data_IF_774499323546
#
_entry.id   IF_774499323546
#
_cell.length_a   1.000
_cell.length_b   1.000
_cell.length_c   1.000
_cell.angle_alpha   90.00
_cell.angle_beta   90.00
_cell.angle_gamma   90.00
#
_symmetry.space_group_name_H-M   'P 1'
#
loop_
_entity.id
_entity.type
_entity.pdbx_description
1 polymer ?
#
# COMPACT_ATOMS: atom_id res chain seq x y z
N UNK A 1 -28.70 -14.31 -11.11
CA UNK A 1 -27.62 -15.42 -10.29
C UNK A 1 -28.54 -17.03 -11.32
N UNK A 2 -27.79 -17.94 -11.81
CA UNK A 2 -28.60 -19.05 -11.76
C UNK A 2 -29.24 -19.89 -11.10
N UNK A 3 -30.07 -20.37 -11.27
CA UNK A 3 -30.95 -21.20 -9.73
C UNK A 3 -30.63 -22.40 -9.96
N UNK A 4 -28.94 -22.85 -10.46
CA UNK A 4 -28.38 -24.11 -9.72
C UNK A 4 -26.89 -23.77 -9.03
N UNK A 5 -26.99 -22.29 -8.64
CA UNK A 5 -25.30 -22.41 -7.98
C UNK A 5 -25.92 -22.70 -6.50
N UNK A 6 -24.74 -23.20 -6.32
CA UNK A 6 -24.72 -23.69 -4.74
C UNK A 6 -24.57 -22.45 -3.72
N UNK A 7 -25.54 -22.62 -2.58
CA UNK A 7 -25.79 -21.56 -1.24
C UNK A 7 -24.90 -20.99 -1.22
N UNK A 8 -23.53 -21.89 -1.04
CA UNK A 8 -21.98 -20.91 -0.72
C UNK A 8 -21.86 -20.19 -1.52
N UNK A 9 -21.70 -20.47 -2.90
CA UNK A 9 -20.80 -19.90 -4.22
C UNK A 9 -21.42 -18.72 -4.07
N UNK A 10 -22.91 -18.54 -4.20
CA UNK A 10 -23.81 -17.34 -4.31
C UNK A 10 -23.49 -16.38 -3.13
N UNK A 11 -23.54 -16.70 -1.74
CA UNK A 11 -23.10 -16.26 -0.93
C UNK A 11 -21.72 -15.33 -1.52
N UNK A 12 -20.47 -16.36 -1.50
CA UNK A 12 -19.36 -15.56 -1.49
C UNK A 12 -19.68 -14.67 -2.38
N UNK A 13 -19.91 -14.90 -3.89
CA UNK A 13 -20.10 -13.66 -4.75
C UNK A 13 -20.74 -12.65 -4.20
N UNK A 14 -21.80 -12.67 -3.13
CA UNK A 14 -22.66 -11.70 -2.94
C UNK A 14 -22.23 -10.56 -2.34
N UNK A 15 -21.13 -11.13 -1.07
CA UNK A 15 -20.49 -10.71 -0.61
C UNK A 15 -19.39 -10.07 -1.25
N UNK A 16 -18.69 -10.61 -2.18
CA UNK A 16 -17.62 -9.95 -3.44
C UNK A 16 -17.98 -9.01 -4.10
N UNK A 17 -19.32 -8.66 -4.65
CA UNK A 17 -19.96 -7.77 -5.16
C UNK A 17 -20.09 -6.79 -4.06
N UNK A 18 -20.69 -6.79 -2.93
CA UNK A 18 -21.45 -5.65 -2.50
C UNK A 18 -19.70 -5.19 -1.70
N UNK A 19 -18.73 -5.43 -1.28
CA UNK A 19 -17.64 -4.98 -1.16
C UNK A 19 -16.58 -4.59 -2.39
N UNK A 20 -16.71 -4.96 -3.35
CA UNK A 20 -16.38 -4.38 -5.04
C UNK A 20 -17.54 -3.06 -5.31
N UNK A 21 -18.91 -2.80 -4.91
CA UNK A 21 -19.76 -1.64 -5.09
C UNK A 21 -19.32 -0.62 -4.14
N UNK A 22 -18.80 -1.34 -2.79
CA UNK A 22 -18.90 -0.02 -1.98
C UNK A 22 -17.10 0.64 -2.04
N UNK A 23 -16.10 -0.45 -2.86
CA UNK A 23 -15.08 0.45 -2.97
C UNK A 23 -15.38 1.14 -4.39
N UNK A 24 -15.77 0.63 -5.70
CA UNK A 24 -16.09 1.70 -6.56
C UNK A 24 -16.55 2.76 -6.24
N UNK A 25 -17.80 2.57 -4.76
CA UNK A 25 -18.70 3.94 -4.61
C UNK A 25 -17.80 5.00 -3.61
N UNK A 26 -16.33 4.37 -3.14
CA UNK A 26 -15.40 5.21 -2.51
C UNK A 26 -14.49 5.81 -3.51
N UNK A 27 -13.83 5.15 -4.54
CA UNK A 27 -13.35 5.73 -5.97
C UNK A 27 -14.36 6.55 -6.72
N UNK A 28 -15.74 6.36 -6.96
CA UNK A 28 -15.86 7.43 -7.66
C UNK A 28 -15.72 9.32 -7.04
N UNK A 29 -16.11 9.07 -5.55
CA UNK A 29 -15.77 10.31 -4.71
C UNK A 29 -14.50 10.46 -4.80
N UNK A 30 -13.38 10.20 -5.31
CA UNK A 30 -11.96 10.52 -6.29
C UNK A 30 -11.53 10.55 -7.31
N UNK A 31 -12.02 9.99 -7.90
CA UNK A 31 -11.78 9.80 -9.42
C UNK A 31 -12.22 11.07 -10.06
N UNK A 32 -12.97 12.19 -9.66
CA UNK A 32 -13.16 13.42 -10.29
C UNK A 32 -12.10 14.03 -10.35
N UNK A 33 -11.28 13.69 -8.82
CA UNK A 33 -10.37 14.63 -8.97
C UNK A 33 -9.33 13.88 -9.35
N UNK A 34 -8.86 12.66 -9.10
CA UNK A 34 -7.91 12.15 -10.01
C UNK A 34 -7.85 12.64 -11.68
N UNK A 35 -9.35 12.43 -12.15
CA UNK A 35 -9.03 12.73 -13.92
C UNK A 35 -8.94 13.61 -14.36
N UNK A 36 -9.47 14.82 -13.45
CA UNK A 36 -9.28 16.46 -13.07
C UNK A 36 -7.91 16.68 -13.58
N UNK A 37 -7.21 16.07 -12.51
CA UNK A 37 -5.60 16.86 -11.94
C UNK A 37 -4.88 16.03 -12.71
N UNK A 38 -4.99 14.58 -13.05
CA UNK A 38 -3.63 13.32 -13.31
C UNK A 38 -4.38 13.07 -14.48
N UNK A 39 -5.47 13.02 -14.90
CA UNK A 39 -5.77 12.11 -16.50
C UNK A 39 -5.13 11.64 -17.49
N UNK A 40 -3.70 12.09 -18.31
CA UNK A 40 -2.71 12.44 -18.95
C UNK A 40 -1.81 11.40 -18.07
N UNK A 41 -1.38 11.52 -17.12
CA UNK A 41 -0.81 10.33 -16.02
C UNK A 41 -1.45 9.39 -16.00
N UNK A 42 -3.16 8.95 -15.39
CA UNK A 42 -3.71 7.82 -15.52
C UNK A 42 -3.38 7.18 -16.54
N UNK A 43 -3.91 7.66 -18.09
CA UNK A 43 -3.45 6.98 -19.33
C UNK A 43 -2.25 6.72 -19.68
N UNK A 44 -0.91 7.28 -19.13
CA UNK A 44 0.51 7.11 -19.30
C UNK A 44 0.54 5.61 -18.05
N UNK A 45 0.15 5.57 -16.98
CA UNK A 45 -0.17 4.75 -15.72
C UNK A 45 -0.77 3.38 -16.60
N UNK A 46 -1.95 3.54 -17.11
CA UNK A 46 -2.63 2.53 -17.49
C UNK A 46 -1.81 1.79 -18.87
N UNK A 47 -1.74 2.69 -19.60
CA UNK A 47 -0.46 2.06 -21.00
C UNK A 47 0.85 1.33 -20.71
N UNK A 48 1.32 1.87 -19.18
CA UNK A 48 2.37 0.98 -18.96
C UNK A 48 2.10 -0.33 -18.45
N UNK A 49 0.73 -0.72 -17.87
CA UNK A 49 0.49 -1.60 -17.29
C UNK A 49 0.65 -3.22 -18.06
N UNK A 50 0.49 -2.68 -19.46
CA UNK A 50 0.97 -4.06 -20.27
C UNK A 50 2.14 -3.75 -20.83
N UNK A 51 3.06 -3.25 -20.84
CA UNK A 51 4.44 -3.28 -20.92
C UNK A 51 5.42 -3.96 -20.73
N UNK A 52 5.40 -4.42 -19.47
CA UNK A 52 6.28 -5.71 -18.99
C UNK A 52 6.01 -6.86 -19.80
N UNK A 53 5.21 -7.16 -20.10
CA UNK A 53 4.68 -8.15 -20.45
C UNK A 53 5.23 -8.39 -22.45
N UNK A 54 5.22 -7.30 -22.52
CA UNK A 54 5.04 -6.84 -24.30
C UNK A 54 6.50 -6.88 -24.65
N UNK A 55 7.70 -6.17 -23.26
CA UNK A 55 8.98 -6.15 -23.25
C UNK A 55 10.16 -7.49 -22.87
N UNK A 56 9.10 -8.34 -22.28
CA UNK A 56 10.20 -9.72 -22.08
C UNK A 56 10.48 -10.20 -22.85
N UNK A 57 9.82 -10.42 -24.02
CA UNK A 57 10.70 -11.24 -25.29
C UNK A 57 12.07 -10.30 -25.68
N UNK A 58 12.17 -9.28 -25.42
CA UNK A 58 13.44 -8.58 -26.43
C UNK A 58 14.50 -8.32 -24.93
N UNK A 59 13.88 -8.65 -23.64
CA UNK A 59 15.03 -8.66 -22.67
C UNK A 59 15.94 -10.35 -22.22
N UNK A 60 17.05 -10.20 -21.77
CA UNK A 60 17.72 -11.50 -21.47
C UNK A 60 16.87 -11.94 -20.21
N UNK A 61 17.06 -13.55 -20.38
CA UNK A 61 15.89 -14.18 -19.09
C UNK A 61 15.83 -13.99 -17.59
N UNK A 62 16.96 -13.87 -17.47
CA UNK A 62 16.46 -13.48 -16.14
C UNK A 62 15.88 -12.17 -15.49
N UNK A 63 16.25 -11.33 -16.60
CA UNK A 63 15.70 -10.00 -16.24
C UNK A 63 13.97 -10.12 -16.43
N UNK A 64 13.37 -10.32 -17.34
CA UNK A 64 12.54 -10.85 -18.30
C UNK A 64 11.84 -11.83 -16.95
N UNK A 65 12.37 -12.46 -16.49
CA UNK A 65 11.42 -13.49 -15.53
C UNK A 65 11.12 -12.79 -13.96
N UNK A 66 12.35 -11.90 -13.89
CA UNK A 66 11.69 -11.13 -12.73
C UNK A 66 10.73 -9.98 -12.86
N UNK A 67 11.05 -9.11 -13.93
CA UNK A 67 10.09 -8.52 -14.34
C UNK A 67 8.48 -9.08 -14.53
N UNK A 68 8.28 -9.99 -14.91
CA UNK A 68 7.51 -10.84 -15.19
C UNK A 68 6.71 -11.20 -13.34
N UNK A 69 7.46 -11.20 -12.65
CA UNK A 69 7.38 -12.07 -11.17
C UNK A 69 7.09 -10.74 -10.84
N UNK A 70 7.44 -10.02 -10.76
CA UNK A 70 6.75 -8.43 -10.04
C UNK A 70 5.62 -8.10 -10.42
N UNK A 71 5.39 -8.20 -12.13
CA UNK A 71 4.00 -8.04 -12.27
C UNK A 71 3.22 -8.94 -12.01
N UNK A 72 3.48 -10.12 -12.06
CA UNK A 72 2.04 -11.01 -11.02
C UNK A 72 1.86 -10.51 -9.91
N UNK A 73 2.80 -9.77 -9.32
CA UNK A 73 2.93 -9.69 -7.10
C UNK A 73 1.50 -8.65 -7.94
N UNK A 74 2.22 -7.14 -8.46
CA UNK A 74 1.67 -6.27 -8.24
C UNK A 74 0.56 -6.61 -8.56
N UNK A 75 -0.43 -7.01 -9.60
CA UNK A 75 -1.12 -7.75 -10.27
C UNK A 75 -2.62 -8.77 -9.08
N UNK A 76 -1.81 -9.13 -7.90
CA UNK A 76 -2.43 -9.84 -7.57
C UNK A 76 -2.30 -8.95 -6.21
N UNK A 77 -2.32 -7.99 -5.81
CA UNK A 77 -2.05 -7.26 -4.80
C UNK A 77 -3.33 -6.41 -4.41
N UNK A 78 -4.37 -5.99 -5.15
CA UNK A 78 -5.73 -5.47 -4.80
C UNK A 78 -6.43 -6.59 -4.53
N UNK A 79 -6.38 -8.00 -4.40
CA UNK A 79 -6.74 -9.62 -3.91
C UNK A 79 -6.22 -9.80 -2.41
N UNK A 80 -5.15 -9.13 -2.31
CA UNK A 80 -4.53 -9.25 -0.72
C UNK A 80 -4.97 -8.18 -0.14
N UNK A 81 -4.96 -6.78 -1.01
CA UNK A 81 -5.52 -5.65 0.17
C UNK A 81 -7.13 -6.01 0.82
N UNK A 82 -7.65 -6.10 -0.61
CA UNK A 82 -9.19 -6.63 0.08
C UNK A 82 -9.43 -7.78 0.70
N UNK A 83 -8.77 -8.47 0.85
CA UNK A 83 -8.99 -9.63 0.98
C UNK A 83 -10.01 -9.86 2.63
N UNK A 84 -9.76 -8.56 3.77
CA UNK A 84 -10.45 -8.56 4.79
C UNK A 84 -11.83 -8.10 4.60
N UNK A 85 -11.89 -7.12 3.35
CA UNK A 85 -13.15 -6.36 2.92
C UNK A 85 -14.10 -7.53 2.53
N UNK A 86 -13.51 -8.20 1.40
CA UNK A 86 -14.36 -9.47 1.02
C UNK A 86 -14.47 -10.73 1.46
N UNK A 87 -13.99 -10.51 2.98
CA UNK A 87 -14.43 -11.66 3.92
C UNK A 87 -14.21 -11.17 5.17
N UNK A 88 -14.80 -10.68 5.74
CA UNK A 88 -14.68 -10.05 7.19
C UNK A 88 -14.58 -11.24 8.01
N UNK A 89 -13.76 -10.70 9.39
CA UNK A 89 -12.85 -11.84 10.21
C UNK A 89 -14.10 -12.93 10.61
N UNK A 90 -15.21 -12.31 10.94
CA UNK A 90 -16.54 -13.35 11.68
C UNK A 90 -17.14 -13.64 10.98
N UNK A 91 -17.55 -13.60 9.96
CA UNK A 91 -17.74 -14.43 8.11
C UNK A 91 -17.03 -15.65 8.23
N UNK A 92 -15.70 -15.18 8.35
CA UNK A 92 -14.64 -16.34 8.15
C UNK A 92 -14.86 -17.31 9.01
N UNK A 93 -14.91 -17.42 10.53
CA UNK A 93 -15.27 -17.87 11.41
C UNK A 93 -16.21 -18.92 11.03
N UNK A 94 -17.07 -18.28 11.15
CA UNK A 94 -18.41 -19.19 10.95
C UNK A 94 -18.81 -20.18 9.34
N UNK A 95 -18.21 -19.29 8.10
CA UNK A 95 -18.01 -20.47 6.74
C UNK A 95 -16.92 -21.17 7.37
N UNK A 96 -16.03 -21.52 8.42
CA UNK A 96 -15.29 -22.38 8.83
C UNK A 96 -16.01 -23.83 9.13
N UNK A 97 -16.67 -23.55 10.04
CA UNK A 97 -17.22 -24.34 10.59
C UNK A 97 -18.45 -24.81 9.84
N UNK A 98 -19.12 -24.59 8.77
CA UNK A 98 -19.76 -25.51 7.75
C UNK A 98 -19.10 -26.60 6.61
N UNK A 99 -19.57 -27.75 6.74
CA UNK A 99 -19.11 -28.92 6.48
C UNK A 99 -19.35 -29.25 4.67
N UNK A 100 -18.31 -28.11 4.16
CA UNK A 100 -18.57 -27.92 2.95
C UNK A 100 -17.46 -28.74 1.98
N UNK A 101 -17.12 -29.19 1.51
CA UNK A 101 -16.49 -29.97 0.46
C UNK A 101 -15.47 -28.82 0.40
N UNK A 102 -13.77 -29.11 -0.21
CA UNK A 102 -12.77 -28.50 -0.29
C UNK A 102 -13.11 -27.87 -1.70
N UNK A 103 -12.97 -28.75 -2.65
CA UNK A 103 -13.60 -28.17 -4.19
C UNK A 103 -13.90 -27.23 -4.09
N UNK A 104 -15.12 -27.17 -3.26
CA UNK A 104 -16.44 -26.24 -3.43
C UNK A 104 -15.71 -24.60 -2.93
N UNK A 105 -15.00 -24.83 -2.17
CA UNK A 105 -13.84 -23.54 -1.65
C UNK A 105 -13.58 -23.25 -2.26
N UNK A 106 -12.43 -23.94 -3.04
CA UNK A 106 -11.61 -23.23 -3.92
C UNK A 106 -12.15 -23.22 -5.02
N UNK A 107 -13.54 -23.37 -5.88
CA UNK A 107 -14.62 -23.01 -6.64
C UNK A 107 -14.96 -21.48 -6.35
N UNK A 108 -15.33 -21.21 -4.87
CA UNK A 108 -15.98 -19.94 -4.62
C UNK A 108 -14.76 -19.15 -5.13
N UNK A 109 -13.46 -19.38 -3.97
CA UNK A 109 -12.06 -18.18 -4.10
C UNK A 109 -12.03 -18.02 -5.81
N UNK A 110 -11.90 -19.00 -6.44
CA UNK A 110 -11.09 -18.83 -7.38
C UNK A 110 -12.59 -18.09 -8.51
N UNK A 111 -14.00 -17.87 -8.21
CA UNK A 111 -14.88 -17.16 -9.02
C UNK A 111 -14.69 -15.68 -8.26
N UNK A 112 -14.55 -15.56 -6.90
CA UNK A 112 -14.44 -14.24 -6.20
C UNK A 112 -13.44 -13.74 -6.77
N UNK A 113 -11.77 -14.11 -6.98
CA UNK A 113 -10.51 -14.24 -7.75
C UNK A 113 -10.73 -13.24 -9.15
N UNK A 114 -11.36 -14.33 -9.53
CA UNK A 114 -11.89 -13.93 -11.16
C UNK A 114 -13.04 -12.68 -11.10
N UNK A 115 -13.80 -11.95 -10.18
CA UNK A 115 -14.53 -10.90 -10.08
C UNK A 115 -13.51 -9.82 -10.22
N UNK A 116 -12.36 -10.02 -8.87
CA UNK A 116 -11.73 -8.70 -8.95
C UNK A 116 -10.79 -8.46 -10.16
N UNK A 117 -10.43 -9.64 -10.86
CA UNK A 117 -9.42 -9.73 -12.29
C UNK A 117 -9.76 -9.44 -13.42
N UNK A 118 -11.19 -9.10 -13.44
CA UNK A 118 -12.15 -8.98 -14.84
C UNK A 118 -11.63 -7.26 -14.88
N UNK A 119 -11.94 -6.72 -13.70
CA UNK A 119 -11.91 -4.77 -14.25
C UNK A 119 -10.37 -4.80 -14.61
N UNK A 120 -9.61 -5.49 -14.10
CA UNK A 120 -7.72 -6.04 -14.14
C UNK A 120 -7.62 -6.05 -15.79
N UNK A 121 -8.15 -7.06 -15.77
CA UNK A 121 -8.00 -7.54 -17.44
C UNK A 121 -8.84 -6.65 -18.31
N UNK A 122 -9.81 -6.10 -18.24
CA UNK A 122 -10.24 -4.66 -19.08
C UNK A 122 -9.05 -3.69 -19.20
N UNK A 123 -8.51 -2.84 -18.05
CA UNK A 123 -7.30 -2.60 -17.81
C UNK A 123 -6.24 -2.70 -18.53
N UNK A 124 -5.41 -4.36 -18.68
CA UNK A 124 -4.75 -4.77 -19.27
C UNK A 124 -5.04 -4.62 -21.08
N UNK A 125 -6.31 -5.36 -21.29
CA UNK A 125 -6.95 -4.97 -22.80
C UNK A 125 -7.05 -3.56 -23.60
N UNK A 126 -7.55 -2.60 -22.56
CA UNK A 126 -7.28 -0.77 -22.98
C UNK A 126 -5.92 -0.74 -23.11
N UNK A 127 -5.01 -1.55 -22.00
CA UNK A 127 -3.38 -0.73 -22.32
C UNK A 127 -2.83 -1.50 -23.64
N UNK A 128 -3.31 -2.75 -24.00
CA UNK A 128 -2.53 -3.35 -25.24
C UNK A 128 -3.35 -2.65 -26.66
N UNK A 129 -4.49 -1.87 -26.42
CA UNK A 129 -4.91 -1.64 -27.27
C UNK A 129 -4.28 -0.22 -27.75
N UNK A 130 -4.02 0.85 -26.64
CA UNK A 130 -3.09 1.68 -26.65
C UNK A 130 -2.16 1.66 -27.33
N UNK A 131 -0.97 0.34 -26.82
CA UNK A 131 0.29 0.08 -27.81
C UNK A 131 -0.47 -0.25 -29.36
N UNK A 132 -1.82 -0.51 -29.58
CA UNK A 132 -1.67 -1.47 -31.10
C UNK A 132 -2.34 -0.07 -32.08
N UNK A 133 -2.98 0.89 -31.39
CA UNK A 133 -2.74 2.53 -31.66
C UNK A 133 -1.65 3.27 -31.53
N UNK A 134 -0.50 3.00 -31.27
CA UNK A 134 0.61 4.06 -31.59
C UNK A 134 1.68 3.02 -32.23
N UNK A 135 1.52 1.82 -32.46
CA UNK A 135 1.99 0.45 -32.94
C UNK A 135 3.84 1.23 -33.31
N UNK A 136 4.73 0.97 -31.87
CA UNK A 136 5.82 1.46 -32.49
C UNK A 136 6.44 0.14 -33.01
N UNK A 137 7.48 0.97 -34.32
CA UNK A 137 8.48 -0.52 -34.45
C UNK A 137 8.49 -1.63 -34.02
N UNK A 138 9.47 -1.43 -32.76
CA UNK A 138 9.64 -2.61 -32.56
C UNK A 138 8.48 -3.46 -31.97
N UNK A 139 7.40 -3.39 -31.92
CA UNK A 139 6.31 -4.12 -31.19
C UNK A 139 5.94 -4.79 -32.37
N UNK A 140 6.00 -4.91 -33.44
CA UNK A 140 5.34 -5.84 -34.81
C UNK A 140 6.28 -7.28 -34.41
N UNK A 141 7.47 -6.99 -34.28
CA UNK A 141 8.21 -8.72 -33.48
C UNK A 141 7.60 -9.47 -32.54
N UNK A 142 7.46 -8.81 -31.59
CA UNK A 142 7.10 -9.21 -30.34
C UNK A 142 5.42 -9.44 -30.31
N UNK A 143 4.93 -9.07 -30.83
CA UNK A 143 2.91 -8.36 -30.29
C UNK A 143 2.34 -9.82 -30.37
N UNK A 144 2.70 -10.90 -30.69
CA UNK A 144 1.96 -11.98 -30.87
C UNK A 144 2.46 -12.93 -29.38
N UNK A 145 4.01 -12.85 -29.26
CA UNK A 145 4.29 -13.55 -27.75
C UNK A 145 4.14 -12.47 -26.67
N UNK A 146 4.23 -11.14 -26.93
CA UNK A 146 3.55 -10.35 -25.89
C UNK A 146 2.55 -10.30 -25.12
N UNK A 147 1.60 -10.11 -25.83
CA UNK A 147 -0.01 -10.61 -25.81
C UNK A 147 0.16 -12.26 -24.95
N UNK A 148 0.45 -12.92 -25.65
CA UNK A 148 0.63 -14.35 -24.72
C UNK A 148 0.78 -14.10 -23.56
N UNK A 149 2.07 -13.93 -23.65
CA UNK A 149 2.69 -13.32 -22.51
C UNK A 149 2.44 -12.52 -20.99
N UNK A 150 1.28 -11.79 -21.79
CA UNK A 150 0.22 -10.86 -20.91
C UNK A 150 -0.64 -11.55 -20.12
N UNK A 151 -1.56 -12.16 -21.33
CA UNK A 151 -2.03 -13.21 -20.89
C UNK A 151 -2.09 -14.36 -19.72
N UNK A 152 -0.97 -14.39 -19.87
CA UNK A 152 -0.21 -16.08 -18.98
C UNK A 152 0.05 -15.49 -17.74
N UNK A 153 0.42 -14.40 -17.62
CA UNK A 153 1.09 -13.39 -16.64
C UNK A 153 -0.77 -13.18 -15.46
N UNK A 154 -1.57 -12.49 -16.18
CA UNK A 154 -3.25 -12.50 -15.97
C UNK A 154 -3.33 -13.76 -15.30
N UNK A 155 -3.16 -14.33 -15.75
CA UNK A 155 -3.88 -15.66 -15.55
C UNK A 155 -3.28 -16.57 -14.34
N UNK A 156 -2.04 -16.35 -14.38
CA UNK A 156 -0.88 -16.72 -12.96
C UNK A 156 -1.23 -15.85 -12.01
N UNK A 157 -1.44 -14.19 -12.23
CA UNK A 157 -1.80 -13.31 -11.05
C UNK A 157 -3.19 -13.83 -10.62
N UNK A 158 -4.14 -14.37 -11.50
CA UNK A 158 -5.67 -14.88 -10.90
C UNK A 158 -5.03 -16.37 -10.28
N UNK A 159 -4.58 -17.05 -10.48
CA UNK A 159 -4.58 -18.22 -9.27
C UNK A 159 -3.81 -17.86 -8.17
N UNK A 160 -2.64 -17.23 -8.54
CA UNK A 160 -1.83 -16.64 -7.09
C UNK A 160 -3.31 -15.68 -6.12
N UNK A 161 -4.14 -15.25 -6.26
CA UNK A 161 -5.28 -14.18 -5.84
C UNK A 161 -6.30 -15.37 -5.55
N UNK A 162 -6.43 -16.59 -5.93
CA UNK A 162 -7.56 -17.31 -5.41
C UNK A 162 -6.23 -18.24 -4.21
N UNK A 163 -5.39 -18.23 -4.23
CA UNK A 163 -4.42 -18.76 -3.44
C UNK A 163 -4.39 -18.19 -2.20
N UNK A 164 -3.98 -16.83 -2.49
CA UNK A 164 -3.96 -15.98 -1.56
C UNK A 164 -5.74 -15.87 -0.59
N UNK A 165 -6.60 -16.14 -1.17
CA UNK A 165 -8.13 -16.23 -0.04
C UNK A 165 -8.10 -17.83 0.01
N UNK A 166 -7.76 -18.42 -0.15
CA UNK A 166 -7.65 -19.98 -0.05
C UNK A 166 -7.04 -20.13 1.42
N UNK A 167 -5.68 -19.57 1.56
CA UNK A 167 -4.62 -19.43 2.73
C UNK A 167 -5.66 -18.66 3.77
N UNK A 168 -6.40 -18.01 3.82
CA UNK A 168 -7.29 -17.38 4.77
C UNK A 168 -8.15 -17.81 5.16
N UNK A 169 -8.96 -18.86 4.29
CA UNK A 169 -9.71 -19.89 5.45
C UNK A 169 -8.93 -20.65 6.48
N UNK A 170 -7.12 -20.61 6.29
CA UNK A 170 -6.52 -21.71 6.99
C UNK A 170 -7.38 -21.45 8.37
N UNK A 171 -7.52 -22.47 8.95
CA UNK A 171 -7.29 -22.31 10.84
C UNK A 171 -6.29 -21.26 11.66
N UNK A 172 -6.39 -20.32 12.14
CA UNK A 172 -5.29 -19.50 13.05
C UNK A 172 -4.61 -21.06 13.18
N UNK A 173 -3.26 -20.26 13.22
CA UNK A 173 -2.24 -20.98 14.07
C UNK A 173 -2.88 -21.02 15.56
N UNK A 174 -2.54 -22.30 16.52
CA UNK A 174 -3.13 -22.20 17.71
C UNK A 174 -2.40 -21.13 18.13
N UNK A 175 -2.71 -20.27 19.06
CA UNK A 175 -1.96 -19.17 19.85
C UNK A 175 -1.21 -19.76 20.51
N UNK A 176 0.21 -19.73 20.36
CA UNK A 176 1.09 -20.43 20.97
C UNK A 176 0.99 -19.50 22.77
N UNK A 177 0.26 -20.17 23.79
CA UNK A 177 -0.64 -20.16 24.55
C UNK A 177 0.14 -18.79 25.49
N UNK A 178 -0.86 -17.35 25.50
CA UNK A 178 0.43 -16.27 26.19
C UNK A 178 0.75 -16.69 27.39
N UNK A 179 2.27 -16.41 27.19
CA UNK A 179 3.09 -17.66 28.32
C UNK A 179 2.69 -16.60 29.26
N UNK A 180 1.97 -17.74 30.79
CA UNK A 180 1.24 -16.65 31.50
C UNK A 180 2.71 -15.68 32.43
N UNK A 181 2.28 -14.53 31.87
CA UNK A 181 2.77 -13.44 32.02
C UNK A 181 3.09 -13.64 33.92
N UNK A 182 3.86 -14.10 34.73
CA UNK A 182 4.57 -14.58 36.03
C UNK A 182 3.65 -12.79 36.54
N UNK A 183 3.15 -12.63 37.32
CA UNK A 183 2.96 -11.37 37.93
C UNK A 183 4.27 -10.70 38.69
N UNK A 184 4.95 -10.52 37.92
CA UNK A 184 6.14 -9.90 38.54
C UNK A 184 5.64 -8.70 39.22
N UNK A 185 6.00 -8.89 40.91
CA UNK A 185 5.84 -7.40 41.80
C UNK A 185 5.49 -6.56 41.51
N UNK A 186 4.48 -5.84 41.04
CA UNK A 186 4.63 -4.41 40.90
C UNK A 186 5.73 -3.50 41.69
N UNK A 187 6.87 -2.64 41.46
CA UNK A 187 7.36 -1.87 42.24
C UNK A 187 7.08 -0.24 41.08
N UNK A 188 6.33 0.19 41.99
CA UNK A 188 5.84 1.80 41.31
C UNK A 188 7.33 2.60 41.46
N UNK A 189 7.68 2.37 39.86
CA UNK A 189 8.61 3.19 39.63
C UNK A 189 7.95 4.65 39.08
N UNK A 190 8.45 6.39 39.75
CA UNK A 190 7.60 7.13 39.22
C UNK A 190 8.58 7.99 38.06
N UNK A 191 8.75 7.37 36.87
CA UNK A 191 9.21 8.11 35.23
C UNK A 191 9.27 9.46 35.22
N UNK A 192 10.20 10.54 35.61
CA UNK A 192 11.14 11.67 35.57
C UNK A 192 10.00 12.54 34.38
N UNK A 193 9.52 11.96 32.91
CA UNK A 193 8.70 12.31 31.87
C UNK A 193 7.88 11.33 31.70
N UNK A 194 7.01 11.52 32.40
CA UNK A 194 5.28 10.83 32.94
C UNK A 194 4.49 11.45 31.31
N UNK A 195 4.32 12.02 30.76
CA UNK A 195 4.26 12.11 29.42
C UNK A 195 5.14 11.26 27.84
N UNK A 196 6.23 10.48 27.75
CA UNK A 196 7.08 10.10 27.11
C UNK A 196 7.03 8.63 28.07
N UNK A 197 6.82 8.42 28.98
CA UNK A 197 6.56 7.14 29.50
C UNK A 197 5.35 6.50 29.21
N UNK A 198 4.38 7.52 29.30
CA UNK A 198 2.82 6.93 29.20
C UNK A 198 2.82 7.06 27.35
N UNK A 199 3.22 8.04 27.11
CA UNK A 199 3.17 7.71 25.30
C UNK A 199 4.44 6.32 25.03
N UNK A 200 5.23 6.12 25.49
CA UNK A 200 6.08 4.61 25.28
C UNK A 200 5.15 3.17 25.77
N UNK A 201 4.73 3.48 26.28
CA UNK A 201 3.56 2.44 26.83
C UNK A 201 2.37 2.21 26.05
N UNK A 202 1.45 3.10 25.66
CA UNK A 202 0.14 3.31 25.83
C UNK A 202 0.30 3.62 24.17
N UNK A 203 1.11 3.82 23.32
CA UNK A 203 1.29 4.01 22.27
C UNK A 203 2.23 2.91 21.16
N UNK A 204 3.66 3.50 21.89
CA UNK A 204 4.82 2.83 20.74
C UNK A 204 4.88 1.58 21.11
N UNK A 205 4.86 0.92 22.31
CA UNK A 205 5.13 -0.69 22.33
C UNK A 205 3.79 -1.72 22.19
N UNK A 206 2.52 -1.11 22.43
CA UNK A 206 1.29 -2.05 21.58
C UNK A 206 1.74 -1.61 20.21
N UNK A 207 2.63 -1.12 19.25
CA UNK A 207 2.67 -0.97 17.76
C UNK A 207 3.51 -2.04 17.55
N UNK A 208 4.75 -2.10 18.60
CA UNK A 208 5.95 -2.89 18.08
C UNK A 208 5.16 -4.59 18.37
N UNK A 209 4.51 -5.03 19.30
CA UNK A 209 4.30 -5.94 20.12
C UNK A 209 3.69 -7.04 18.38
N UNK A 210 4.48 -7.99 18.75
CA UNK A 210 4.28 -9.37 17.37
C UNK A 210 2.46 -9.21 16.89
N UNK A 211 1.37 -9.25 17.70
CA UNK A 211 0.07 -9.36 17.43
C UNK A 211 -0.34 -8.39 16.79
N UNK A 212 0.48 -6.84 16.20
CA UNK A 212 -0.20 -5.71 16.05
C UNK A 212 -0.23 -5.81 14.54
N UNK A 213 -1.08 -6.35 13.89
CA UNK A 213 -0.64 -6.22 12.21
C UNK A 213 -0.56 -5.00 12.05
N UNK A 214 -0.72 -4.09 11.92
CA UNK A 214 -0.41 -2.00 11.94
C UNK A 214 1.03 -1.72 12.04
N UNK A 215 1.84 -2.44 12.99
CA UNK A 215 2.92 -2.31 13.30
C UNK A 215 4.09 -3.15 12.34
N UNK A 216 3.31 -4.36 11.47
CA UNK A 216 4.30 -4.95 10.88
C UNK A 216 3.86 -4.20 9.36
N UNK A 217 2.64 -3.48 9.21
CA UNK A 217 2.87 -2.78 7.91
C UNK A 217 3.54 -1.42 8.01
N UNK A 218 3.82 -0.73 9.04
CA UNK A 218 4.58 0.15 9.18
C UNK A 218 6.00 0.25 8.82
N UNK A 219 6.52 -1.12 9.50
CA UNK A 219 7.62 -1.77 9.36
C UNK A 219 8.29 -2.42 8.15
N UNK A 220 7.49 -2.60 7.79
CA UNK A 220 7.31 -3.06 5.80
C UNK A 220 7.28 -1.70 4.88
N UNK A 221 6.45 -0.77 5.38
CA UNK A 221 6.10 0.43 4.83
C UNK A 221 7.52 1.65 4.74
N UNK A 222 7.99 1.78 5.67
CA UNK A 222 9.15 2.50 6.53
C UNK A 222 10.50 1.88 5.42
N UNK A 223 10.55 0.82 5.99
CA UNK A 223 11.81 -0.33 4.92
C UNK A 223 11.54 -0.14 3.15
N UNK A 224 10.25 -0.05 2.79
CA UNK A 224 9.94 0.01 1.50
C UNK A 224 10.53 1.34 0.95
N UNK A 225 10.20 2.31 2.04
CA UNK A 225 10.62 3.81 1.95
C UNK A 225 11.55 4.22 1.54
N UNK A 226 12.76 3.75 2.59
CA UNK A 226 14.46 3.46 2.65
C UNK A 226 14.92 3.14 1.49
N UNK A 227 14.09 1.66 1.36
CA UNK A 227 14.82 1.21 0.12
C UNK A 227 14.11 2.12 -1.36
N UNK A 228 13.43 2.82 -1.99
CA UNK A 228 12.72 3.51 -2.91
C UNK A 228 13.88 4.64 -2.76
N UNK A 229 14.04 5.24 -1.70
CA UNK A 229 14.56 6.45 -1.31
C UNK A 229 16.04 6.30 -1.78
N UNK A 230 16.67 5.31 -1.22
CA UNK A 230 18.01 5.42 -1.57
C UNK A 230 18.24 4.44 -2.68
N UNK A 231 17.27 3.81 -3.20
CA UNK A 231 17.47 3.26 -4.87
C UNK A 231 17.80 4.61 -5.67
N UNK A 232 16.62 5.65 -5.40
CA UNK A 232 16.31 6.85 -6.12
C UNK A 232 17.80 7.29 -5.73
N UNK A 233 18.35 7.83 -4.84
CA UNK A 233 19.67 8.43 -4.81
C UNK A 233 20.82 7.73 -5.08
N UNK A 234 21.08 6.88 -5.04
CA UNK A 234 22.16 5.88 -5.66
C UNK A 234 21.47 5.61 -7.46
N UNK A 235 20.77 5.76 -7.72
CA UNK A 235 21.07 5.70 -9.28
C UNK A 235 20.61 4.21 -9.51
N UNK A 236 19.81 3.56 -8.82
CA UNK A 236 19.76 2.13 -9.65
C UNK A 236 19.81 1.70 -11.14
N UNK A 237 20.52 1.14 -11.38
CA UNK A 237 20.71 1.06 -13.16
C UNK A 237 19.57 0.61 -13.90
N UNK A 238 18.65 -0.20 -12.84
CA UNK A 238 17.98 -0.90 -13.44
C UNK A 238 16.08 0.10 -13.46
N UNK A 239 16.13 0.65 -13.02
CA UNK A 239 15.14 1.52 -13.09
C UNK A 239 15.31 3.05 -13.63
N UNK A 240 14.25 3.53 -14.49
CA UNK A 240 14.16 4.99 -14.72
C UNK A 240 14.55 6.52 -13.96
N UNK A 241 15.28 6.74 -13.37
CA UNK A 241 15.18 7.79 -12.66
C UNK A 241 14.18 8.41 -11.60
N UNK A 242 13.12 8.96 -12.94
CA UNK A 242 11.97 9.79 -12.31
C UNK A 242 10.89 8.57 -11.65
N UNK A 243 10.92 7.43 -12.43
CA UNK A 243 10.18 6.32 -11.53
C UNK A 243 10.48 5.98 -10.25
N UNK A 244 12.16 6.17 -10.20
CA UNK A 244 12.59 5.78 -9.01
C UNK A 244 11.75 7.26 -7.99
N UNK A 245 12.07 8.52 -8.53
CA UNK A 245 11.74 9.81 -7.92
C UNK A 245 9.90 9.56 -7.34
N UNK A 246 9.24 9.19 -8.12
CA UNK A 246 8.06 8.94 -7.84
C UNK A 246 7.77 8.39 -6.56
N UNK A 247 8.01 6.92 -6.89
CA UNK A 247 8.18 5.37 -5.75
C UNK A 247 8.46 6.36 -4.47
N UNK A 248 9.69 6.84 -4.82
CA UNK A 248 10.35 7.13 -2.88
C UNK A 248 9.22 8.35 -2.40
N UNK A 249 8.84 9.70 -3.28
CA UNK A 249 8.17 10.30 -3.05
C UNK A 249 6.53 9.91 -2.37
N UNK A 250 6.23 8.71 -3.26
CA UNK A 250 4.71 8.23 -2.83
C UNK A 250 5.14 7.51 -1.71
N UNK A 251 5.98 6.75 -1.38
CA UNK A 251 6.26 5.71 -0.42
C UNK A 251 6.37 6.38 0.52
N UNK A 252 7.09 7.51 1.19
CA UNK A 252 7.22 8.79 1.89
C UNK A 252 5.77 9.35 2.33
N UNK A 253 4.70 9.91 1.49
CA UNK A 253 3.65 10.38 1.82
C UNK A 253 2.49 9.51 2.40
N UNK A 254 2.47 7.91 2.16
CA UNK A 254 1.83 7.29 2.34
C UNK A 254 2.43 6.69 3.80
N UNK A 255 3.63 6.65 4.03
CA UNK A 255 3.88 6.08 5.03
C UNK A 255 3.38 7.06 6.67
N UNK A 256 3.49 8.37 6.02
CA UNK A 256 3.40 9.32 7.38
C UNK A 256 1.60 9.55 7.41
N UNK A 257 0.87 9.06 6.35
CA UNK A 257 -0.61 9.11 6.13
C UNK A 257 -1.46 7.70 7.01
N UNK A 258 -0.52 6.87 6.68
CA UNK A 258 -0.70 5.45 7.23
C UNK A 258 -0.44 5.80 8.66
N UNK A 259 0.79 6.19 9.05
CA UNK A 259 1.41 6.43 10.51
C UNK A 259 0.29 7.00 11.13
N UNK A 260 -0.53 8.48 10.64
CA UNK A 260 -1.08 9.52 10.80
C UNK A 260 -2.42 8.83 11.73
N UNK A 261 -2.66 8.37 10.46
CA UNK A 261 -3.90 7.55 10.69
C UNK A 261 -4.12 6.26 11.68
N UNK A 262 -2.84 5.33 12.11
CA UNK A 262 -3.49 4.42 12.79
C UNK A 262 -2.74 4.80 14.32
N UNK A 263 -2.42 5.99 14.38
CA UNK A 263 -2.12 6.71 15.63
C UNK A 263 -3.44 7.21 16.19
N UNK A 264 -4.53 7.73 15.13
CA UNK A 264 -5.60 7.89 15.38
C UNK A 264 -6.67 7.10 15.99
N UNK A 265 -6.38 6.26 15.22
CA UNK A 265 -7.21 4.87 15.59
C UNK A 265 -6.92 4.77 16.91
N UNK A 266 -5.87 4.58 17.02
CA UNK A 266 -5.93 3.87 18.72
C UNK A 266 -6.32 4.93 19.59
N UNK A 267 -6.33 5.85 19.50
CA UNK A 267 -6.40 7.42 20.10
C UNK A 267 -7.76 7.33 20.44
N UNK A 268 -8.95 7.42 19.41
CA UNK A 268 -10.23 7.06 19.61
C UNK A 268 -10.68 5.74 20.03
N UNK A 269 -9.75 4.73 20.13
CA UNK A 269 -10.56 3.60 20.90
C UNK A 269 -9.43 3.79 22.53
N UNK A 270 -8.51 4.44 22.75
CA UNK A 270 -8.24 4.99 23.78
C UNK A 270 -9.02 6.05 24.64
N UNK A 271 -9.49 7.12 23.51
CA UNK A 271 -10.25 7.84 24.62
C UNK A 271 -11.10 7.66 25.86
N UNK A 272 -12.26 6.73 25.56
CA UNK A 272 -12.97 6.41 26.89
C UNK A 272 -12.57 6.30 28.03
N UNK A 273 -11.44 5.70 27.95
CA UNK A 273 -10.51 5.31 29.21
C UNK A 273 -9.54 6.07 29.26
N UNK A 274 -9.57 7.03 28.36
CA UNK A 274 -7.98 8.72 28.79
C UNK A 274 -9.31 9.39 29.24
N UNK A 275 -10.74 9.05 29.19
CA UNK A 275 -11.52 10.46 29.95
C UNK A 275 -11.79 9.95 30.78
N UNK A 276 -11.75 8.79 31.64
CA UNK A 276 -11.75 8.07 32.65
C UNK A 276 -10.93 8.36 33.87
N UNK A 277 -9.19 8.56 33.61
CA UNK A 277 -7.99 8.66 33.80
C UNK A 277 -7.87 10.41 34.54
N UNK A 278 -7.34 10.36 35.63
CA UNK A 278 -7.26 11.87 35.49
C UNK A 278 -5.69 12.14 35.04
N UNK A 279 -5.61 12.54 33.89
CA UNK A 279 -4.15 12.47 32.87
C UNK A 279 -4.66 13.70 31.96
N UNK A 280 -3.94 14.66 32.05
CA UNK A 280 -3.57 15.53 30.88
C UNK A 280 -3.81 14.72 29.79
N UNK A 281 -4.64 14.50 28.61
CA UNK A 281 -5.10 14.01 27.64
C UNK A 281 -4.66 14.58 26.52
N UNK A 282 -4.89 15.79 25.98
CA UNK A 282 -4.45 16.63 25.50
C UNK A 282 -2.71 16.88 24.78
N UNK A 283 -1.88 16.92 25.85
CA UNK A 283 -0.33 16.62 25.42
C UNK A 283 -0.16 15.38 24.61
N UNK A 284 -0.64 14.46 25.73
CA UNK A 284 -0.85 12.84 25.11
C UNK A 284 -0.35 12.81 23.92
N UNK A 285 -2.42 13.78 23.50
CA UNK A 285 -2.47 13.18 21.91
C UNK A 285 -1.81 14.11 20.71
N UNK A 286 -1.40 14.87 21.08
CA UNK A 286 -0.69 15.98 20.41
C UNK A 286 0.55 15.34 20.39
N UNK A 287 1.31 14.81 21.17
CA UNK A 287 3.02 14.10 21.31
C UNK A 287 2.52 13.12 20.05
N UNK A 288 1.51 11.99 21.02
CA UNK A 288 1.25 11.12 19.47
C UNK A 288 1.33 11.18 18.41
N UNK A 289 -0.01 12.16 17.74
CA UNK A 289 0.56 12.80 16.62
C UNK A 289 1.68 13.90 16.22
N UNK A 290 2.97 13.85 16.74
CA UNK A 290 3.81 14.57 15.89
C UNK A 290 5.30 13.56 16.46
N UNK A 291 4.73 12.63 17.11
CA UNK A 291 5.75 11.22 16.72
C UNK A 291 5.28 10.49 15.42
N UNK A 292 4.17 10.77 14.68
CA UNK A 292 4.02 9.84 13.93
C UNK A 292 4.72 10.45 12.51
N UNK A 293 5.22 11.29 12.97
CA UNK A 293 6.15 12.60 12.18
C UNK A 293 7.49 11.80 11.99
N UNK A 294 7.78 11.14 12.98
CA UNK A 294 9.51 10.64 13.19
C UNK A 294 9.64 9.60 12.06
N UNK A 295 9.20 8.84 11.13
CA UNK A 295 9.42 8.22 10.27
C UNK A 295 9.93 8.66 9.36
N UNK A 296 8.91 9.43 8.89
CA UNK A 296 9.06 10.15 7.32
C UNK A 296 10.00 11.60 7.53
N UNK A 297 10.80 11.94 8.85
CA UNK A 297 11.83 12.72 9.12
C UNK A 297 12.88 12.02 9.25
N UNK A 298 12.96 10.84 9.56
CA UNK A 298 14.25 10.33 9.72
C UNK A 298 14.73 9.91 8.22
N UNK A 299 13.92 9.47 7.44
CA UNK A 299 14.14 9.38 5.53
C UNK A 299 14.37 10.20 5.38
N UNK A 300 14.35 11.66 5.78
CA UNK A 300 14.35 12.93 4.78
C UNK A 300 15.64 13.23 5.67
N UNK A 301 16.01 13.30 7.09
CA UNK A 301 17.52 13.28 7.14
C UNK A 301 18.51 12.54 6.40
N UNK A 302 18.14 11.08 6.40
CA UNK A 302 19.06 10.12 5.87
C UNK A 302 19.28 10.35 4.46
N UNK A 303 18.34 10.57 3.78
CA UNK A 303 18.67 11.14 2.42
C UNK A 303 19.22 12.19 2.37
N UNK A 304 19.26 13.31 3.23
CA UNK A 304 19.85 14.64 3.11
C UNK A 304 21.72 14.32 3.56
N UNK A 305 22.00 13.04 4.61
CA UNK A 305 23.21 12.93 4.57
C UNK A 305 23.43 12.01 3.48
N UNK A 306 22.79 11.11 3.00
CA UNK A 306 23.30 10.53 1.52
C UNK A 306 23.84 11.83 0.65
N UNK A 307 23.04 12.91 0.60
CA UNK A 307 23.52 13.47 -0.46
C UNK A 307 24.49 14.81 -0.40
N UNK A 308 24.46 14.55 1.24
CA UNK A 308 25.84 15.36 1.76
C UNK A 308 27.10 14.64 1.22
N UNK A 309 27.12 13.05 1.42
CA UNK A 309 28.62 12.50 0.46
C UNK A 309 28.23 11.93 -0.66
N UNK A 310 27.49 12.53 -1.30
CA UNK A 310 27.87 12.53 -3.05
C UNK A 310 27.96 13.81 -3.43
N UNK A 311 28.83 13.29 -4.63
CA UNK A 311 29.97 14.26 -5.17
C UNK A 311 29.10 15.70 -5.41
N UNK A 312 29.39 16.97 -5.34
CA UNK A 312 29.07 18.29 -5.47
C UNK A 312 28.58 18.33 -6.75
N UNK A 313 29.95 18.25 -7.68
CA UNK A 313 29.70 18.26 -8.88
C UNK A 313 28.09 17.98 -9.53
N UNK A 314 27.84 17.41 -9.58
CA UNK A 314 26.75 16.08 -10.16
C UNK A 314 25.10 17.10 -9.69
N UNK A 315 24.86 17.71 -8.25
CA UNK A 315 23.65 18.26 -8.03
C UNK A 315 23.40 19.72 -8.17
N UNK A 316 22.82 19.72 -8.70
CA UNK A 316 22.09 21.39 -8.63
C UNK A 316 21.44 21.81 -6.98
N UNK A 317 22.64 22.15 -6.31
CA UNK A 317 22.26 22.72 -4.83
C UNK A 317 20.85 23.04 -4.51
N UNK A 318 20.14 23.41 -5.73
CA UNK A 318 18.56 24.02 -5.14
C UNK A 318 17.85 23.21 -5.27
N UNK A 319 17.83 22.19 -6.25
CA UNK A 319 16.52 21.21 -6.27
C UNK A 319 16.08 20.29 -4.69
N UNK A 320 17.50 19.86 -4.42
CA UNK A 320 16.77 18.89 -3.24
C UNK A 320 16.51 19.71 -1.38
N UNK A 321 17.19 20.74 -1.78
CA UNK A 321 16.52 21.76 -0.75
C UNK A 321 15.16 22.19 -1.04
N UNK A 322 14.13 22.46 -2.33
CA UNK A 322 12.98 22.94 -2.36
C UNK A 322 12.56 21.32 -2.46
N UNK A 323 13.12 20.02 -2.65
CA UNK A 323 12.37 18.81 -2.51
C UNK A 323 12.38 18.85 -0.88
N UNK A 324 13.43 18.89 -0.22
CA UNK A 324 13.15 18.61 1.36
C UNK A 324 12.15 19.56 1.86
N UNK A 325 11.89 21.29 1.37
CA UNK A 325 11.10 21.82 2.02
C UNK A 325 9.70 21.57 1.82
N UNK A 326 9.34 20.90 0.51
CA UNK A 326 8.09 20.92 0.58
C UNK A 326 7.41 19.34 1.16
N UNK A 327 8.54 18.29 1.01
CA UNK A 327 8.21 17.04 1.61
C UNK A 327 7.97 17.48 3.15
N UNK A 328 9.05 18.41 3.83
CA UNK A 328 8.56 18.68 5.10
C UNK A 328 7.06 18.98 5.52
N UNK A 329 6.70 19.85 4.71
CA UNK A 329 5.33 21.24 4.38
C UNK A 329 4.27 19.98 4.29
N UNK A 330 4.61 19.05 3.56
CA UNK A 330 3.65 18.09 2.78
C UNK A 330 3.75 17.31 4.62
N UNK A 331 4.27 16.74 5.47
CA UNK A 331 4.49 15.73 5.90
C UNK A 331 3.89 16.46 7.35
N UNK A 332 3.75 17.68 7.69
CA UNK A 332 2.94 18.86 8.62
C UNK A 332 1.95 19.10 7.96
N UNK A 333 1.41 19.06 7.01
CA UNK A 333 -0.13 19.14 6.23
C UNK A 333 -0.80 18.10 7.15
N UNK A 334 -0.24 17.18 6.76
CA UNK A 334 -0.29 15.47 6.49
C UNK A 334 -1.48 15.41 8.27
N UNK A 335 -0.85 15.67 9.47
CA UNK A 335 -0.49 15.18 10.44
C UNK A 335 -0.79 16.91 11.09
N UNK A 336 -1.28 17.96 10.78
CA UNK A 336 -1.22 19.15 11.22
C UNK A 336 -2.75 19.40 11.01
N UNK A 337 -3.11 18.77 9.88
CA UNK A 337 -5.07 19.32 9.70
C UNK A 337 -5.57 18.37 9.80
N UNK A 338 -6.04 17.86 11.14
CA UNK A 338 -7.20 16.81 11.36
C UNK A 338 -8.04 16.86 11.33
N UNK A 339 -8.86 17.95 10.39
CA UNK A 339 -10.32 18.48 10.38
C UNK A 339 -10.67 18.09 8.67
N UNK A 340 -9.46 17.86 8.26
CA UNK A 340 -10.05 17.54 6.77
C UNK A 340 -10.94 16.69 6.73
N UNK A 341 -11.98 16.99 5.36
CA UNK A 341 -12.86 15.90 4.96
C UNK A 341 -12.05 14.33 4.18
N UNK A 342 -12.56 13.87 4.44
CA UNK A 342 -11.71 12.52 3.87
C UNK A 342 -11.40 12.71 2.18
N UNK A 343 -12.20 13.44 1.39
CA UNK A 343 -12.02 13.96 -0.10
C UNK A 343 -10.33 15.03 0.07
N UNK A 344 -10.87 15.81 1.16
CA UNK A 344 -9.60 16.66 1.57
C UNK A 344 -7.96 16.71 1.71
N UNK A 345 -8.07 15.48 2.22
CA UNK A 345 -7.06 14.76 2.63
C UNK A 345 -6.39 13.71 1.59
N UNK A 346 -7.31 12.98 0.83
CA UNK A 346 -6.86 12.55 -0.82
C UNK A 346 -6.59 13.15 -1.63
N UNK A 347 -7.13 14.57 -1.95
CA UNK A 347 -6.36 15.38 -2.81
C UNK A 347 -4.98 16.02 -1.96
N UNK A 348 -4.84 15.97 -0.91
CA UNK A 348 -3.67 16.79 -0.37
C UNK A 348 -2.65 15.75 -0.58
N UNK A 349 -3.11 14.27 -0.15
CA UNK A 349 -2.00 13.10 -0.46
C UNK A 349 -1.57 13.36 -1.75
N UNK A 350 -2.54 13.13 -3.09
CA UNK A 350 -2.42 13.21 -4.16
C UNK A 350 -1.62 14.26 -4.87
N UNK A 351 -1.80 15.64 -4.18
CA UNK A 351 -1.16 16.42 -4.32
C UNK A 351 0.69 16.39 -4.17
N UNK A 352 0.78 16.28 -2.74
CA UNK A 352 2.06 15.92 -2.39
C UNK A 352 2.79 14.90 -3.34
N UNK A 353 2.05 14.33 -3.69
CA UNK A 353 2.90 12.91 -4.58
C UNK A 353 3.53 13.57 -6.03
N UNK A 354 2.35 14.47 -6.70
CA UNK A 354 2.57 14.29 -8.01
C UNK A 354 3.34 15.67 -7.49
N UNK A 355 3.19 17.11 -6.81
CA UNK A 355 4.89 18.12 -6.75
C UNK A 355 5.84 17.40 -6.13
N UNK A 356 5.64 16.48 -5.12
CA UNK A 356 7.31 15.84 -4.87
C UNK A 356 7.87 15.26 -6.15
N UNK A 357 7.52 13.89 -7.14
CA UNK A 357 7.16 13.73 -8.38
C UNK A 357 8.12 14.71 -9.48
N UNK A 358 7.42 15.59 -9.62
CA UNK A 358 7.71 16.77 -10.53
C UNK A 358 8.78 17.86 -10.10
N UNK A 359 9.27 17.82 -8.97
CA UNK A 359 10.49 18.44 -8.49
C UNK A 359 11.65 17.65 -7.83
N UNK A 360 10.81 16.03 -8.09
CA UNK A 360 12.38 14.59 -7.94
C UNK A 360 12.57 14.61 -9.91
N UNK A 361 11.96 14.82 -10.30
CA UNK A 361 12.70 14.44 -11.60
C UNK A 361 13.38 15.45 -12.08
N UNK A 362 13.31 16.84 -11.96
CA UNK A 362 14.34 17.70 -12.07
C UNK A 362 15.68 17.37 -11.19
N UNK A 363 15.64 16.86 -10.59
CA UNK A 363 17.21 16.41 -9.43
C UNK A 363 18.11 16.29 -9.95
N UNK A 364 17.79 15.17 -11.15
CA UNK A 364 18.63 14.53 -11.87
C UNK A 364 18.47 14.73 -13.59
N UNK A 365 18.11 15.84 -14.10
CA UNK A 365 17.92 16.91 -14.98
C UNK A 365 18.97 17.83 -15.23
#
# INVERSE_FOLDING_TARGET
MPRSTHPYIALRLRLAHHALLQFIASLTSSVEIFVLLAGPVLLGLLSVMALPGLMAPTLPRPTALGLLAAQILVTSLPAWLLRKRLLPGSIASWLRQLPVAPRRRWSADALVAGMLMLPLGLAYAISIGVWLVQSPAWLHAVLVPGIAINLAVWLLAWLLSACILTLRMRAPRPVQQAQEQTASVYVPHTPRWRTVFLWRRLFWLPFWRNENVTGMQQSLLLAGTVASMLAWLLRAPVVPGPLLGLLASASLIILTDRGDKAVREQIAVLRPSLDAWPIASKPLTLLACAFSLLPGLAVLLAAGLVLHWADASALQRRVPMVYAIVSAMSLLAIAGLPRLTARGRVALVVFSILALSAIGSELWN
#
